data_IF_803686138471
#
_entry.id   IF_803686138471
#
_cell.length_a   1.000
_cell.length_b   1.000
_cell.length_c   1.000
_cell.angle_alpha   90.00
_cell.angle_beta   90.00
_cell.angle_gamma   90.00
#
_symmetry.space_group_name_H-M   'P 1'
#
loop_
_entity.id
_entity.type
_entity.pdbx_description
1 polymer ?
#
# COMPACT_ATOMS: atom_id res chain seq x y z
N UNK A 1 48.55 -22.48 -27.13
CA UNK A 1 47.34 -22.65 -26.81
C UNK A 1 47.01 -22.57 -27.84
N UNK A 2 46.07 -23.25 -28.99
CA UNK A 2 45.75 -22.94 -30.25
C UNK A 2 44.46 -22.16 -30.03
N UNK A 3 44.33 -20.84 -30.70
CA UNK A 3 43.25 -19.97 -30.44
C UNK A 3 42.32 -20.57 -31.45
N UNK A 4 41.18 -21.57 -31.20
CA UNK A 4 40.06 -21.90 -31.83
C UNK A 4 39.17 -20.74 -32.42
N UNK A 5 39.62 -20.65 -33.60
CA UNK A 5 38.53 -19.35 -34.31
C UNK A 5 37.14 -20.38 -34.26
N UNK A 6 36.11 -19.30 -34.00
CA UNK A 6 34.74 -19.45 -33.35
C UNK A 6 34.49 -18.94 -34.91
N UNK A 7 33.33 -19.51 -35.71
CA UNK A 7 32.46 -19.14 -36.35
C UNK A 7 31.68 -18.18 -35.90
N UNK A 8 30.79 -17.16 -36.77
CA UNK A 8 30.18 -16.10 -36.38
C UNK A 8 28.94 -17.10 -35.91
N UNK A 9 28.75 -17.75 -36.16
CA UNK A 9 27.32 -19.19 -35.59
C UNK A 9 27.35 -19.72 -34.33
N UNK A 10 28.82 -19.74 -34.10
CA UNK A 10 29.41 -19.82 -32.79
C UNK A 10 29.37 -19.02 -31.52
N UNK A 11 30.24 -17.56 -32.26
CA UNK A 11 29.78 -16.77 -31.40
C UNK A 11 28.66 -15.90 -31.04
N UNK A 12 27.79 -16.07 -32.13
CA UNK A 12 26.15 -15.44 -31.85
C UNK A 12 25.77 -16.42 -30.80
N UNK A 13 25.72 -17.70 -30.94
CA UNK A 13 25.48 -19.15 -29.67
C UNK A 13 26.18 -18.66 -28.54
N UNK A 14 27.62 -18.34 -28.25
CA UNK A 14 28.18 -18.58 -27.27
C UNK A 14 28.29 -16.89 -26.05
N UNK A 15 27.61 -15.92 -27.45
CA UNK A 15 27.87 -14.44 -27.06
C UNK A 15 26.45 -13.77 -26.82
N UNK A 16 25.58 -15.18 -27.32
CA UNK A 16 23.70 -14.64 -26.81
C UNK A 16 23.59 -13.17 -27.73
N UNK A 17 23.81 -13.01 -28.94
CA UNK A 17 24.02 -12.31 -30.16
C UNK A 17 23.72 -12.64 -31.21
N UNK A 18 22.38 -12.42 -32.17
CA UNK A 18 22.25 -12.98 -33.06
C UNK A 18 23.05 -12.50 -34.12
N UNK A 19 23.58 -13.86 -34.99
CA UNK A 19 24.49 -13.11 -36.59
C UNK A 19 23.95 -11.95 -37.13
N UNK A 20 22.91 -11.45 -37.24
CA UNK A 20 22.18 -9.88 -38.24
C UNK A 20 22.92 -8.86 -36.90
N UNK A 21 22.88 -9.14 -35.45
CA UNK A 21 22.91 -7.93 -34.53
C UNK A 21 25.25 -7.98 -35.12
N UNK A 22 25.54 -9.46 -34.89
CA UNK A 22 27.34 -9.35 -35.01
C UNK A 22 27.40 -8.89 -36.65
N UNK A 23 26.67 -8.92 -37.44
CA UNK A 23 27.16 -8.39 -38.46
C UNK A 23 26.96 -6.41 -38.67
N UNK A 24 26.15 -6.43 -37.98
CA UNK A 24 26.04 -4.58 -37.57
C UNK A 24 26.80 -4.09 -36.62
N UNK A 25 27.62 -5.05 -35.57
CA UNK A 25 28.40 -4.42 -35.09
C UNK A 25 29.60 -4.44 -35.58
N UNK A 26 30.43 -5.26 -36.27
CA UNK A 26 31.44 -5.34 -37.45
C UNK A 26 31.42 -4.11 -37.98
N UNK A 27 30.09 -3.40 -38.64
CA UNK A 27 29.79 -2.21 -39.29
C UNK A 27 29.96 -1.23 -38.34
N UNK A 28 29.24 -0.88 -37.21
CA UNK A 28 29.83 0.05 -36.54
C UNK A 28 31.09 -0.20 -35.57
N UNK A 29 31.72 -0.92 -35.75
CA UNK A 29 33.39 -1.14 -34.81
C UNK A 29 32.91 -1.62 -33.46
N UNK A 30 31.58 -1.76 -32.84
CA UNK A 30 30.91 -2.26 -31.70
C UNK A 30 31.65 -3.30 -31.42
N UNK A 31 31.90 -4.58 -32.58
CA UNK A 31 32.68 -6.21 -32.16
C UNK A 31 33.19 -6.39 -33.46
N UNK A 32 34.60 -6.39 -33.88
CA UNK A 32 34.95 -6.54 -35.03
C UNK A 32 35.67 -8.42 -34.91
N UNK A 33 35.76 -8.49 -36.27
CA UNK A 33 36.03 -10.56 -36.54
C UNK A 33 37.27 -10.11 -36.40
N UNK A 34 37.85 -11.22 -35.71
CA UNK A 34 39.43 -11.56 -35.63
C UNK A 34 40.22 -11.75 -37.00
N UNK A 35 39.01 -12.58 -38.07
CA UNK A 35 39.26 -12.39 -39.29
C UNK A 35 38.45 -12.79 -39.95
N UNK A 36 38.49 -12.10 -41.16
CA UNK A 36 37.33 -11.88 -42.80
C UNK A 36 37.90 -12.96 -43.40
N UNK A 37 37.50 -13.98 -44.42
CA UNK A 37 38.40 -14.32 -45.11
C UNK A 37 37.77 -13.51 -46.41
N UNK A 38 39.09 -13.18 -47.42
CA UNK A 38 39.01 -12.04 -48.56
C UNK A 38 38.45 -12.74 -49.83
N UNK A 39 38.09 -14.02 -49.58
CA UNK A 39 37.01 -14.56 -50.94
C UNK A 39 35.74 -15.11 -50.65
N UNK A 40 35.46 -15.37 -49.21
CA UNK A 40 34.07 -15.61 -48.77
C UNK A 40 33.54 -14.47 -48.20
N UNK A 41 34.03 -13.72 -47.78
CA UNK A 41 33.45 -12.79 -46.97
C UNK A 41 33.35 -13.29 -45.38
N UNK A 42 33.59 -14.53 -45.18
CA UNK A 42 33.08 -15.10 -44.16
C UNK A 42 33.99 -14.69 -42.96
N UNK A 43 33.35 -14.29 -41.78
CA UNK A 43 33.47 -13.82 -40.08
C UNK A 43 33.93 -14.77 -38.84
N UNK A 44 35.32 -14.72 -38.53
CA UNK A 44 35.87 -15.85 -37.81
C UNK A 44 36.14 -14.96 -36.33
N UNK A 45 35.60 -14.99 -35.31
CA UNK A 45 36.42 -14.33 -33.88
C UNK A 45 36.87 -15.44 -33.31
N UNK A 46 37.63 -14.97 -32.36
CA UNK A 46 38.55 -15.70 -30.96
C UNK A 46 37.52 -16.03 -30.14
N UNK A 47 38.14 -17.01 -28.64
CA UNK A 47 37.48 -17.01 -27.74
C UNK A 47 37.12 -16.32 -26.79
N UNK A 48 38.22 -15.19 -26.87
CA UNK A 48 38.31 -13.96 -26.09
C UNK A 48 37.16 -12.81 -25.90
N UNK A 49 36.88 -12.80 -27.88
CA UNK A 49 35.84 -12.21 -27.68
C UNK A 49 34.41 -12.59 -27.49
N UNK A 50 33.84 -13.95 -27.11
CA UNK A 50 33.05 -14.76 -26.45
C UNK A 50 32.36 -13.29 -24.69
N UNK A 51 33.77 -12.95 -24.32
CA UNK A 51 33.25 -11.76 -23.32
C UNK A 51 32.68 -11.07 -23.50
N UNK A 52 33.24 -9.90 -24.29
CA UNK A 52 32.65 -8.92 -25.14
C UNK A 52 31.13 -9.46 -25.93
N UNK A 53 31.18 -9.73 -26.31
CA UNK A 53 30.02 -10.10 -27.26
C UNK A 53 28.75 -10.51 -26.05
N UNK A 54 28.61 -10.88 -24.74
CA UNK A 54 28.13 -11.32 -23.89
C UNK A 54 27.43 -9.93 -23.06
N UNK A 55 28.55 -9.06 -22.82
CA UNK A 55 28.68 -7.51 -22.40
C UNK A 55 27.78 -7.04 -23.13
N UNK A 56 28.00 -6.85 -24.57
CA UNK A 56 27.36 -6.05 -25.71
C UNK A 56 25.38 -6.62 -25.62
N UNK A 57 25.50 -7.63 -25.22
CA UNK A 57 24.01 -8.71 -25.48
C UNK A 57 23.33 -8.07 -24.09
N UNK A 58 24.18 -8.38 -22.63
CA UNK A 58 23.91 -7.67 -21.60
C UNK A 58 23.03 -5.71 -21.52
N UNK A 59 24.25 -5.59 -22.21
CA UNK A 59 23.99 -3.72 -22.17
C UNK A 59 22.90 -3.68 -23.07
N UNK A 60 22.95 -4.27 -24.48
CA UNK A 60 21.53 -4.10 -25.35
C UNK A 60 20.22 -4.46 -24.39
N UNK A 61 20.34 -5.55 -23.82
CA UNK A 61 19.12 -5.94 -23.15
C UNK A 61 18.82 -4.68 -22.05
N UNK A 62 19.83 -4.45 -21.36
CA UNK A 62 19.41 -2.73 -20.38
C UNK A 62 19.15 -1.33 -20.95
N UNK A 63 19.25 -1.49 -22.76
CA UNK A 63 18.35 -0.72 -23.37
C UNK A 63 19.12 0.61 -23.63
N UNK A 64 20.42 0.07 -23.13
CA UNK A 64 22.21 0.66 -23.92
C UNK A 64 22.14 0.98 -25.00
N UNK A 65 22.03 2.47 -25.90
CA UNK A 65 22.47 3.19 -27.40
C UNK A 65 23.74 2.47 -27.44
N UNK A 66 23.90 2.38 -29.23
CA UNK A 66 24.91 1.45 -29.45
C UNK A 66 26.23 2.28 -29.29
N UNK A 67 25.97 3.56 -29.83
CA UNK A 67 27.09 4.78 -28.98
C UNK A 67 27.40 4.75 -27.93
N UNK A 68 27.06 4.00 -27.02
CA UNK A 68 27.35 4.42 -25.78
C UNK A 68 28.39 3.04 -25.11
N UNK A 69 27.50 1.79 -26.23
CA UNK A 69 28.31 0.50 -25.77
C UNK A 69 29.79 0.79 -26.92
N UNK A 70 30.20 1.17 -27.90
CA UNK A 70 31.09 1.68 -28.20
C UNK A 70 32.34 2.53 -26.99
N UNK A 71 31.67 3.15 -26.31
CA UNK A 71 32.26 3.88 -25.44
C UNK A 71 32.69 2.89 -24.19
N UNK A 72 31.60 2.30 -23.81
CA UNK A 72 31.95 1.32 -22.87
C UNK A 72 33.29 0.44 -23.03
N UNK A 73 33.46 -0.20 -24.24
CA UNK A 73 34.36 -0.85 -24.79
C UNK A 73 35.70 -0.44 -25.10
N UNK A 74 35.84 0.78 -25.44
CA UNK A 74 36.61 1.44 -25.54
C UNK A 74 37.70 1.86 -24.55
N UNK A 75 37.08 2.44 -23.73
CA UNK A 75 37.80 3.01 -22.37
C UNK A 75 36.69 2.07 -21.21
N UNK A 76 37.18 0.43 -20.71
CA UNK A 76 36.62 0.41 -19.67
C UNK A 76 36.45 1.09 -18.25
N UNK A 77 37.63 1.93 -18.11
CA UNK A 77 37.53 2.85 -17.13
C UNK A 77 36.44 3.45 -16.29
N UNK A 78 36.25 4.07 -17.64
CA UNK A 78 34.90 4.93 -18.16
C UNK A 78 33.53 4.02 -17.59
N UNK A 79 33.26 3.18 -17.91
CA UNK A 79 32.01 2.77 -18.12
C UNK A 79 31.03 2.90 -17.23
N UNK A 80 31.76 2.72 -15.15
CA UNK A 80 30.81 2.84 -14.64
C UNK A 80 30.09 4.23 -14.69
N UNK A 81 31.01 5.55 -15.05
CA UNK A 81 30.22 6.74 -15.43
C UNK A 81 29.02 6.78 -16.37
N UNK A 82 29.29 5.65 -17.53
CA UNK A 82 28.23 6.03 -18.51
C UNK A 82 27.00 5.00 -17.97
N UNK A 83 27.32 3.84 -17.35
CA UNK A 83 26.06 3.24 -16.58
C UNK A 83 25.39 3.76 -15.60
N UNK A 84 26.30 4.49 -14.87
CA UNK A 84 25.63 5.39 -13.81
C UNK A 84 24.42 6.33 -14.57
N UNK A 85 25.05 6.99 -15.61
CA UNK A 85 24.43 8.20 -16.40
C UNK A 85 22.87 7.48 -16.91
N UNK A 86 23.13 6.27 -17.64
CA UNK A 86 21.97 5.61 -18.56
C UNK A 86 21.01 5.12 -17.32
N UNK A 87 21.51 4.72 -16.24
CA UNK A 87 20.95 4.52 -14.77
C UNK A 87 19.70 5.51 -14.24
N UNK A 88 20.35 6.73 -14.22
CA UNK A 88 19.66 7.62 -13.56
C UNK A 88 18.74 8.01 -15.05
N UNK A 89 19.19 8.22 -16.13
CA UNK A 89 17.72 8.41 -17.01
C UNK A 89 16.61 7.40 -17.31
N UNK A 90 17.36 6.09 -17.21
CA UNK A 90 16.05 4.98 -16.96
C UNK A 90 14.95 5.37 -15.71
N UNK A 91 15.45 5.91 -14.45
CA UNK A 91 14.95 5.73 -13.38
C UNK A 91 13.90 7.49 -14.06
N UNK A 92 14.42 8.25 -14.36
CA UNK A 92 13.70 10.11 -15.27
C UNK A 92 12.95 9.08 -15.91
N UNK A 93 12.77 8.29 -17.06
CA UNK A 93 11.81 7.86 -17.66
C UNK A 93 10.80 7.33 -16.98
N UNK A 94 11.56 6.46 -16.53
CA UNK A 94 10.39 5.19 -15.65
C UNK A 94 9.30 6.35 -14.78
N UNK A 95 9.77 7.34 -14.25
CA UNK A 95 9.31 8.26 -13.04
C UNK A 95 8.15 9.47 -14.21
N UNK A 96 8.41 9.62 -15.24
CA UNK A 96 8.03 10.70 -16.11
C UNK A 96 6.60 9.52 -16.56
N UNK A 97 6.98 8.68 -17.01
CA UNK A 97 6.11 7.06 -17.74
C UNK A 97 4.49 7.65 -16.93
N UNK A 98 5.10 6.89 -15.02
CA UNK A 98 4.64 6.70 -13.87
C UNK A 98 3.57 8.20 -13.46
N UNK A 99 4.21 9.46 -14.43
CA UNK A 99 3.24 10.61 -14.02
C UNK A 99 2.10 11.10 -15.10
N UNK A 100 2.92 10.42 -16.38
CA UNK A 100 1.56 10.38 -17.35
C UNK A 100 0.49 9.16 -17.05
N UNK A 101 0.75 8.32 -16.53
CA UNK A 101 -0.11 6.91 -16.59
C UNK A 101 -1.04 7.50 -15.44
N UNK A 102 -0.69 8.57 -14.23
CA UNK A 102 -1.38 8.84 -12.98
C UNK A 102 -2.09 10.18 -14.30
N UNK A 103 -1.97 11.04 -14.41
CA UNK A 103 -2.50 11.70 -15.51
C UNK A 103 -3.61 11.37 -15.88
N UNK A 104 -3.34 10.34 -17.14
CA UNK A 104 -4.58 9.83 -17.84
C UNK A 104 -5.40 9.00 -17.19
N UNK A 105 -5.19 8.36 -15.55
CA UNK A 105 -6.10 7.81 -14.83
C UNK A 105 -6.79 9.28 -13.87
N UNK A 106 -6.35 9.97 -14.16
CA UNK A 106 -6.97 11.36 -13.33
C UNK A 106 -7.70 11.70 -14.09
N UNK A 107 -7.46 11.64 -15.70
CA UNK A 107 -8.90 11.86 -16.56
C UNK A 107 -9.87 11.30 -16.71
N UNK A 108 -9.89 10.11 -17.14
CA UNK A 108 -10.86 9.18 -16.64
C UNK A 108 -11.44 9.14 -15.51
N UNK A 109 -11.01 8.98 -14.03
CA UNK A 109 -11.85 9.21 -12.60
C UNK A 109 -12.37 10.24 -12.89
N UNK A 110 -13.93 10.28 -12.97
CA UNK A 110 -14.88 10.88 -12.95
C UNK A 110 -15.00 11.01 -11.12
N UNK A 111 -14.81 12.64 -10.82
CA UNK A 111 -15.36 11.96 -9.08
C UNK A 111 -16.01 10.84 -8.52
N UNK A 112 -16.27 10.89 -7.52
CA UNK A 112 -17.53 10.59 -6.58
C UNK A 112 -17.61 11.57 -5.63
N UNK A 113 -18.91 11.92 -5.94
CA UNK A 113 -19.53 13.14 -4.77
C UNK A 113 -20.86 12.64 -4.20
N UNK A 114 -21.04 13.36 -2.98
CA UNK A 114 -21.91 12.93 -2.16
C UNK A 114 -21.99 14.29 -1.33
N UNK A 115 -23.71 14.57 -0.40
CA UNK A 115 -23.85 14.94 0.68
C UNK A 115 -23.91 14.35 2.17
N UNK A 116 -23.15 14.93 3.14
CA UNK A 116 -23.06 14.17 4.53
C UNK A 116 -23.57 15.37 5.37
N UNK A 117 -24.30 14.48 6.38
CA UNK A 117 -24.13 15.56 7.87
C UNK A 117 -23.11 15.14 8.43
N UNK A 118 -22.59 17.20 8.97
CA UNK A 118 -21.31 17.43 9.38
C UNK A 118 -21.22 16.66 10.82
N UNK A 119 -22.30 16.47 11.57
CA UNK A 119 -22.11 16.23 12.89
C UNK A 119 -21.75 14.14 12.81
N UNK A 120 -22.68 13.84 12.05
CA UNK A 120 -22.23 12.11 11.38
C UNK A 120 -20.46 12.13 10.89
N UNK A 121 -19.93 12.88 9.81
CA UNK A 121 -18.97 12.78 9.61
C UNK A 121 -17.81 13.21 10.69
N UNK A 122 -18.03 14.20 11.51
CA UNK A 122 -17.00 14.51 12.54
C UNK A 122 -17.15 12.92 13.45
N UNK A 123 -18.01 13.09 14.12
CA UNK A 123 -18.57 11.47 14.72
C UNK A 123 -17.93 10.34 14.09
N UNK A 124 -17.68 9.58 13.07
CA UNK A 124 -16.90 9.10 12.23
C UNK A 124 -15.35 9.06 12.12
N UNK A 125 -15.02 10.17 11.99
CA UNK A 125 -13.71 10.84 11.90
C UNK A 125 -13.11 10.42 13.52
N UNK A 126 -13.52 10.74 14.51
CA UNK A 126 -13.50 10.41 16.07
C UNK A 126 -13.41 9.32 16.51
N UNK A 127 -14.83 8.14 15.55
CA UNK A 127 -14.66 6.83 15.97
C UNK A 127 -13.68 6.02 14.90
N UNK A 128 -12.81 6.71 14.68
CA UNK A 128 -11.86 6.07 13.57
C UNK A 128 -10.21 6.48 13.31
N UNK A 129 -9.80 7.85 14.17
CA UNK A 129 -8.94 8.46 14.02
C UNK A 129 -7.64 8.00 15.63
N UNK A 130 -8.37 7.22 16.36
CA UNK A 130 -7.54 6.39 17.04
C UNK A 130 -6.49 5.38 16.77
N UNK A 131 -7.26 4.27 15.35
CA UNK A 131 -6.32 3.51 15.29
C UNK A 131 -5.79 3.68 14.32
N UNK A 132 -5.39 5.12 13.64
CA UNK A 132 -4.34 5.43 12.54
C UNK A 132 -3.08 5.41 13.22
N UNK A 133 -2.20 4.34 12.82
CA UNK A 133 -0.45 4.88 12.79
C UNK A 133 0.23 6.24 12.54
N UNK A 134 1.44 5.39 13.36
CA UNK A 134 2.29 6.76 12.69
C UNK A 134 2.85 6.30 11.44
N UNK A 135 3.15 7.55 10.78
CA UNK A 135 4.03 7.62 9.52
C UNK A 135 5.24 6.06 9.34
N UNK A 136 4.54 4.74 8.48
CA UNK A 136 5.70 4.03 8.32
C UNK A 136 6.15 3.80 7.04
N UNK A 137 7.58 4.07 6.64
CA UNK A 137 7.81 4.18 5.12
C UNK A 137 7.34 2.82 4.82
N UNK A 138 7.47 1.72 5.84
CA UNK A 138 6.89 0.45 4.58
C UNK A 138 5.56 0.66 4.34
N UNK A 139 4.91 0.94 4.87
CA UNK A 139 3.06 0.93 4.93
C UNK A 139 2.62 2.52 4.90
N UNK A 140 2.75 2.94 3.78
CA UNK A 140 2.58 5.22 3.89
C UNK A 140 1.23 5.01 3.99
N UNK A 141 0.35 4.31 3.11
CA UNK A 141 -1.45 4.18 3.09
C UNK A 141 -1.27 3.92 4.65
N UNK A 142 -0.94 3.62 5.75
CA UNK A 142 -1.68 3.48 7.16
C UNK A 142 -0.94 4.84 7.68
N UNK A 143 -0.70 5.74 7.27
CA UNK A 143 -0.25 7.16 7.67
C UNK A 143 -1.66 8.05 7.60
N UNK A 144 -2.91 7.38 6.61
CA UNK A 144 -4.29 7.95 6.97
C UNK A 144 -5.65 7.77 7.08
N UNK A 145 -6.41 8.08 7.18
CA UNK A 145 -7.79 7.53 7.12
C UNK A 145 -8.19 6.91 5.66
N UNK A 146 -8.89 6.14 5.38
CA UNK A 146 -9.49 5.66 4.42
C UNK A 146 -10.61 6.14 4.05
N UNK A 147 -10.67 7.10 3.16
CA UNK A 147 -12.30 7.72 2.53
C UNK A 147 -13.05 6.44 1.49
N UNK A 148 -13.90 5.23 1.72
CA UNK A 148 -14.03 4.80 0.90
C UNK A 148 -15.68 5.08 0.93
N UNK A 149 -16.19 5.42 -0.74
CA UNK A 149 -17.40 5.64 -1.08
C UNK A 149 -18.19 4.57 -1.71
N UNK A 150 -18.69 4.06 -1.01
CA UNK A 150 -19.20 2.82 -2.19
C UNK A 150 -20.55 2.88 -2.97
N UNK A 151 -20.76 4.31 -3.35
CA UNK A 151 -22.34 4.90 -4.13
C UNK A 151 -23.39 4.76 -2.96
N UNK A 152 -23.41 4.58 -1.48
CA UNK A 152 -24.62 4.48 -1.04
C UNK A 152 -23.92 4.90 0.59
N UNK A 153 -22.87 4.95 0.72
CA UNK A 153 -22.49 4.95 2.29
C UNK A 153 -20.65 5.83 2.11
N UNK A 154 -20.01 6.41 3.02
CA UNK A 154 -19.24 6.37 2.98
C UNK A 154 -18.32 6.15 4.01
N UNK A 155 -17.76 5.13 4.21
CA UNK A 155 -16.76 4.08 5.11
C UNK A 155 -15.41 5.30 5.25
N UNK A 156 -15.28 5.00 7.00
CA UNK A 156 -14.21 5.80 7.28
C UNK A 156 -13.36 4.91 7.87
N UNK A 157 -11.69 4.59 7.24
CA UNK A 157 -11.60 2.96 8.10
C UNK A 157 -9.86 3.80 8.44
N UNK A 158 -9.80 3.45 9.85
CA UNK A 158 -8.54 3.92 10.38
C UNK A 158 -8.12 2.16 10.80
N UNK A 159 -6.36 2.41 10.23
CA UNK A 159 -5.65 1.03 10.88
C UNK A 159 -4.76 1.59 11.31
N UNK A 160 -3.70 0.16 11.93
CA UNK A 160 -2.77 0.21 12.32
C UNK A 160 -1.57 -1.11 12.37
N UNK A 161 -0.78 -1.48 13.14
CA UNK A 161 -0.66 -2.90 12.92
C UNK A 161 -1.09 -3.93 14.02
N UNK A 162 -2.35 -3.45 14.76
CA UNK A 162 -2.24 -3.97 16.20
C UNK A 162 -4.20 -3.65 16.36
N UNK A 163 -4.54 -2.53 15.07
CA UNK A 163 -6.09 -2.48 15.46
C UNK A 163 -6.48 -1.98 14.12
N UNK A 164 -7.83 -1.56 13.91
CA UNK A 164 -8.60 -1.25 12.80
C UNK A 164 -9.81 -0.68 13.57
N UNK A 165 -10.26 0.42 12.70
CA UNK A 165 -11.60 0.87 13.05
C UNK A 165 -12.75 1.19 11.93
N UNK A 166 -13.39 1.04 11.80
CA UNK A 166 -14.55 1.65 10.35
C UNK A 166 -15.47 2.16 11.17
N UNK A 167 -15.95 2.97 10.48
CA UNK A 167 -17.36 3.90 10.88
C UNK A 167 -17.99 4.24 9.42
N UNK A 168 -19.02 4.09 9.73
CA UNK A 168 -19.99 4.46 8.31
C UNK A 168 -21.10 5.97 8.48
N UNK A 169 -21.15 6.37 7.86
CA UNK A 169 -21.49 7.71 7.28
C UNK A 169 -22.53 7.62 5.85
N UNK A 170 -23.74 7.37 6.83
CA UNK A 170 -24.79 7.72 5.57
C UNK A 170 -24.84 8.86 4.66
N UNK A 171 -25.10 8.38 3.17
CA UNK A 171 -24.61 9.70 2.44
C UNK A 171 -26.09 9.86 1.33
N UNK A 172 -25.99 11.24 1.18
CA UNK A 172 -27.13 11.92 0.00
C UNK A 172 -26.76 12.14 -1.13
N UNK A 173 -27.82 11.95 -2.11
CA UNK A 173 -27.17 12.62 -3.48
C UNK A 173 -25.84 11.62 -4.36
N UNK A 174 -25.70 10.42 -4.12
CA UNK A 174 -24.20 9.68 -4.48
C UNK A 174 -23.87 9.62 -6.15
N UNK A 175 -23.07 10.20 -6.86
CA UNK A 175 -22.99 9.91 -7.79
C UNK A 175 -21.31 10.08 -8.25
N UNK A 176 -21.16 9.02 -9.54
CA UNK A 176 -19.97 8.99 -9.63
C UNK A 176 -19.41 7.50 -9.26
N UNK A 177 -18.35 6.97 -9.64
CA UNK A 177 -17.79 5.68 -9.51
C UNK A 177 -17.48 5.54 -7.79
N UNK A 178 -17.53 4.36 -7.09
CA UNK A 178 -16.89 3.73 -6.29
C UNK A 178 -15.61 4.39 -6.34
N UNK A 179 -15.12 5.19 -4.91
CA UNK A 179 -14.00 5.51 -4.61
C UNK A 179 -13.20 5.38 -3.42
N UNK A 180 -12.20 4.76 -3.47
CA UNK A 180 -10.89 4.42 -2.55
C UNK A 180 -10.30 6.08 -2.33
N UNK A 181 -9.96 7.19 -1.38
CA UNK A 181 -9.20 7.85 -0.89
C UNK A 181 -8.69 8.18 0.53
N UNK A 182 -7.32 8.04 -0.07
CA UNK A 182 -6.46 8.58 1.63
C UNK A 182 -6.20 10.33 2.31
N UNK A 183 -7.27 10.48 3.60
CA UNK A 183 -7.20 11.33 3.82
C UNK A 183 -5.79 11.91 4.59
N UNK A 184 -5.33 12.82 4.57
CA UNK A 184 -4.40 13.06 5.84
C UNK A 184 -5.03 12.90 6.97
N UNK A 185 -4.50 12.64 8.54
CA UNK A 185 -5.08 12.77 9.67
C UNK A 185 -4.85 14.12 9.70
N UNK A 186 -3.93 14.93 9.50
CA UNK A 186 -3.77 16.68 10.12
C UNK A 186 -5.62 17.52 9.31
N UNK A 187 -5.64 16.63 8.31
CA UNK A 187 -6.77 17.45 7.55
C UNK A 187 -8.15 17.40 8.00
N UNK A 188 -8.35 15.78 8.39
CA UNK A 188 -9.21 15.92 9.34
C UNK A 188 -9.81 16.40 10.52
N UNK A 189 -8.24 16.15 11.62
CA UNK A 189 -8.34 16.71 12.86
C UNK A 189 -8.88 18.25 12.65
N UNK A 190 -8.07 19.29 11.09
CA UNK A 190 -8.82 20.43 11.05
C UNK A 190 -10.14 20.90 10.72
N UNK A 191 -10.68 19.87 10.34
CA UNK A 191 -11.87 19.93 9.43
C UNK A 191 -12.75 19.60 10.95
N UNK A 192 -12.44 18.53 11.99
CA UNK A 192 -13.26 18.58 13.10
C UNK A 192 -13.48 19.67 14.08
N UNK A 193 -11.91 20.43 14.03
CA UNK A 193 -11.95 21.75 14.90
C UNK A 193 -12.62 22.69 14.18
N UNK A 194 -13.12 22.87 12.68
CA UNK A 194 -13.60 23.98 12.47
C UNK A 194 -15.20 23.95 12.49
N UNK A 195 -15.82 25.19 12.51
CA UNK A 195 -17.39 25.77 12.69
C UNK A 195 -17.81 25.13 11.12
N UNK A 196 -18.46 24.19 11.32
CA UNK A 196 -18.84 23.55 9.65
C UNK A 196 -20.23 23.64 9.42
N UNK A 197 -21.14 23.89 8.48
CA UNK A 197 -22.02 23.74 8.02
C UNK A 197 -23.09 22.31 8.61
N UNK A 198 -24.55 22.30 8.70
CA UNK A 198 -25.07 21.27 9.43
C UNK A 198 -24.55 20.22 8.08
N UNK A 199 -25.09 20.12 7.02
CA UNK A 199 -24.27 19.40 5.89
C UNK A 199 -23.66 19.77 4.67
N UNK A 200 -23.18 19.24 3.74
CA UNK A 200 -22.68 19.74 2.59
C UNK A 200 -22.24 18.37 1.61
N UNK A 201 -21.68 19.06 0.75
CA UNK A 201 -21.16 18.25 -0.15
C UNK A 201 -19.67 17.57 -0.02
N UNK A 202 -19.23 16.41 -0.47
CA UNK A 202 -17.74 15.70 0.36
C UNK A 202 -17.39 15.08 -1.37
N UNK A 203 -16.38 15.78 -2.29
CA UNK A 203 -16.10 15.15 -3.55
C UNK A 203 -14.71 14.56 -3.63
N UNK A 204 -14.72 13.27 -3.85
CA UNK A 204 -13.10 12.44 -3.86
C UNK A 204 -12.71 11.86 -5.20
N UNK A 205 -11.54 12.90 -5.29
CA UNK A 205 -10.43 12.32 -6.51
C UNK A 205 -9.31 11.21 -5.99
N UNK A 206 -9.26 10.54 -7.12
CA UNK A 206 -7.88 9.71 -6.36
C UNK A 206 -6.81 10.53 -5.81
N UNK A 207 -6.58 11.82 -6.47
CA UNK A 207 -5.31 12.52 -5.49
C UNK A 207 -5.72 13.98 -4.69
N UNK A 208 -7.29 13.89 -4.57
CA UNK A 208 -7.49 15.21 -3.91
C UNK A 208 -8.89 14.81 -3.58
N UNK A 209 -9.03 15.40 -2.13
CA UNK A 209 -10.48 15.72 -1.38
C UNK A 209 -11.13 16.74 -1.27
N UNK A 210 -12.08 17.12 -1.71
CA UNK A 210 -13.38 18.23 -1.02
C UNK A 210 -13.98 17.81 -0.08
N UNK A 211 -14.01 18.22 1.49
CA UNK A 211 -15.10 17.75 2.26
C UNK A 211 -15.76 19.19 2.90
N UNK A 212 -16.72 19.20 2.86
CA UNK A 212 -17.34 20.26 3.54
C UNK A 212 -16.91 21.63 3.21
N UNK A 213 -16.29 22.31 2.06
CA UNK A 213 -15.67 23.36 1.47
C UNK A 213 -14.47 23.37 2.05
N UNK A 214 -13.70 22.24 2.61
CA UNK A 214 -12.36 22.12 2.60
C UNK A 214 -11.77 20.90 1.58
N UNK A 215 -10.02 21.88 1.27
CA UNK A 215 -9.36 20.93 0.18
C UNK A 215 -8.23 20.40 0.98
N UNK A 216 -8.00 18.84 0.53
CA UNK A 216 -6.85 18.50 0.69
C UNK A 216 -6.33 17.47 -0.44
N UNK A 217 -4.82 17.41 -0.38
CA UNK A 217 -4.39 16.41 -1.47
C UNK A 217 -4.60 15.17 -0.32
N UNK A 218 -4.78 13.91 -1.45
CA UNK A 218 -4.94 12.72 -0.71
C UNK A 218 -3.66 11.94 -0.87
N UNK A 219 -3.53 11.13 0.30
CA UNK A 219 -2.00 10.52 0.64
C UNK A 219 -2.09 9.58 -0.32
N UNK A 220 -0.60 9.22 -1.18
CA UNK A 220 -0.26 8.02 -2.04
C UNK A 220 -0.33 6.90 -1.42
N UNK A 221 -0.74 6.06 -1.84
CA UNK A 221 -0.10 4.47 -1.08
C UNK A 221 -1.38 3.49 -0.97
N UNK A 222 -0.78 2.34 -1.28
CA UNK A 222 -2.16 1.28 -1.11
C UNK A 222 -2.69 1.10 0.27
N UNK A 223 -3.68 0.88 0.53
CA UNK A 223 -4.33 0.42 1.86
C UNK A 223 -4.98 -0.84 1.74
N UNK A 224 -4.90 -1.24 2.45
CA UNK A 224 -4.77 -2.40 2.92
C UNK A 224 -6.34 -3.26 2.62
N UNK A 225 -7.20 -4.57 1.81
CA UNK A 225 -8.43 -4.90 2.09
C UNK A 225 -9.13 -5.36 3.27
N UNK A 226 -9.79 -4.33 3.95
CA UNK A 226 -9.88 -4.39 5.11
C UNK A 226 -11.12 -4.76 5.12
N UNK A 227 -12.04 -4.87 4.68
CA UNK A 227 -13.46 -6.21 4.31
C UNK A 227 -13.09 -7.63 3.86
N UNK A 228 -11.68 -7.93 4.33
CA UNK A 228 -11.50 -9.19 4.79
C UNK A 228 -11.43 -9.37 6.03
N UNK A 229 -10.41 -8.30 6.72
CA UNK A 229 -10.57 -8.08 8.20
C UNK A 229 -11.56 -7.89 9.15
N UNK A 230 -13.18 -7.51 8.40
CA UNK A 230 -14.04 -7.07 9.52
C UNK A 230 -14.54 -9.04 9.84
N UNK A 231 -15.00 -8.97 10.76
CA UNK A 231 -15.45 -9.66 11.52
C UNK A 231 -16.65 -10.30 10.91
N UNK A 232 -16.80 -11.99 10.41
CA UNK A 232 -18.25 -12.20 10.04
C UNK A 232 -19.32 -11.48 10.66
N UNK A 233 -20.32 -11.48 9.79
CA UNK A 233 -21.87 -11.22 10.49
C UNK A 233 -22.36 -12.34 11.49
N UNK A 234 -23.17 -11.70 12.43
CA UNK A 234 -23.87 -12.56 13.60
C UNK A 234 -23.01 -13.62 14.21
N UNK A 235 -21.59 -13.04 14.66
CA UNK A 235 -20.75 -14.13 15.78
C UNK A 235 -21.50 -13.30 17.02
N UNK A 236 -21.15 -14.30 18.13
CA UNK A 236 -21.64 -14.51 19.21
C UNK A 236 -20.92 -13.06 20.06
N UNK A 237 -22.12 -12.21 20.60
CA UNK A 237 -22.06 -10.92 20.93
C UNK A 237 -22.31 -10.78 22.35
N UNK A 238 -22.03 -10.03 22.96
CA UNK A 238 -22.14 -9.69 24.56
C UNK A 238 -22.52 -8.15 24.84
N UNK A 239 -23.62 -7.59 24.81
CA UNK A 239 -23.87 -5.69 25.01
C UNK A 239 -23.52 -5.52 26.85
N UNK A 240 -22.70 -4.19 26.57
CA UNK A 240 -22.93 -4.07 28.21
C UNK A 240 -22.99 -2.22 28.26
N UNK A 241 -23.13 -1.57 29.07
CA UNK A 241 -23.10 -0.32 29.46
C UNK A 241 -21.53 -0.01 29.05
N UNK A 242 -21.37 0.96 28.08
CA UNK A 242 -19.87 1.12 27.58
C UNK A 242 -19.13 2.62 28.87
N UNK A 243 -20.07 2.79 29.74
CA UNK A 243 -19.55 3.47 30.80
C UNK A 243 -18.76 2.16 32.10
N UNK A 244 -19.59 1.01 32.07
CA UNK A 244 -19.30 0.01 32.87
C UNK A 244 -17.74 -0.64 32.64
N UNK A 245 -18.10 -1.24 31.06
CA UNK A 245 -16.96 -1.59 30.58
C UNK A 245 -15.58 -0.33 30.34
N UNK A 246 -15.67 0.75 30.37
CA UNK A 246 -14.65 2.00 30.63
C UNK A 246 -14.24 1.61 32.10
N UNK A 247 -14.73 2.05 33.20
CA UNK A 247 -14.66 1.58 34.40
C UNK A 247 -13.91 0.37 34.76
N UNK A 248 -14.29 -0.92 33.70
CA UNK A 248 -13.45 -2.14 34.48
C UNK A 248 -12.33 -2.17 33.77
N UNK A 249 -12.18 -1.89 32.79
CA UNK A 249 -10.73 -1.88 31.86
C UNK A 249 -9.71 -0.66 32.54
N UNK A 250 -10.35 0.45 32.96
CA UNK A 250 -9.40 1.60 33.71
C UNK A 250 -8.94 0.92 35.01
N UNK A 251 -9.79 -0.14 35.63
CA UNK A 251 -8.96 -1.21 36.70
C UNK A 251 -8.42 -1.73 36.29
N UNK A 252 -8.06 -1.98 35.18
CA UNK A 252 -7.62 -3.55 34.89
C UNK A 252 -5.73 -3.32 34.32
N UNK A 253 -5.13 -4.13 34.61
CA UNK A 253 -3.35 -4.19 34.32
C UNK A 253 -3.43 -3.67 32.61
N UNK A 254 -2.42 -3.58 31.90
CA UNK A 254 -1.83 -3.64 31.12
C UNK A 254 -2.15 -4.74 29.88
N UNK A 255 -2.65 -5.80 30.22
CA UNK A 255 -3.48 -6.75 29.06
C UNK A 255 -4.50 -6.99 30.09
N UNK A 256 -5.71 -7.32 29.41
CA UNK A 256 -6.84 -7.61 29.67
C UNK A 256 -7.37 -9.10 29.42
N UNK A 257 -7.86 -10.20 29.63
CA UNK A 257 -8.20 -10.92 29.25
C UNK A 257 -10.02 -10.73 28.90
N UNK A 258 -10.78 -11.22 28.09
CA UNK A 258 -11.58 -10.95 27.69
C UNK A 258 -12.80 -12.10 27.53
N UNK A 259 -13.35 -12.94 28.07
CA UNK A 259 -14.38 -13.76 27.70
C UNK A 259 -15.71 -13.34 27.58
N UNK A 260 -16.96 -14.13 26.82
CA UNK A 260 -18.15 -14.29 26.48
C UNK A 260 -18.27 -15.67 26.92
N UNK A 261 -19.42 -15.69 27.62
CA UNK A 261 -20.33 -16.13 28.25
C UNK A 261 -21.76 -15.78 28.38
N UNK A 262 -22.48 -16.65 27.32
CA UNK A 262 -24.24 -17.03 27.70
C UNK A 262 -24.21 -15.09 27.30
N UNK A 263 -24.01 -14.35 26.67
CA UNK A 263 -24.02 -13.24 26.36
C UNK A 263 -23.82 -12.02 27.71
N UNK A 264 -22.64 -12.55 28.56
CA UNK A 264 -22.35 -12.03 29.52
C UNK A 264 -20.44 -11.71 29.08
N UNK A 265 -20.37 -10.27 29.19
CA UNK A 265 -18.61 -10.21 29.41
C UNK A 265 -17.78 -10.32 30.59
N UNK A 266 -17.22 -11.09 30.61
CA UNK A 266 -16.33 -10.87 32.00
C UNK A 266 -14.38 -10.38 31.55
N UNK A 267 -14.40 -9.28 32.16
CA UNK A 267 -13.14 -8.56 31.66
C UNK A 267 -12.11 -9.02 33.26
N UNK A 268 -10.66 -9.73 32.99
CA UNK A 268 -10.00 -10.31 34.01
C UNK A 268 -8.52 -10.22 33.99
N UNK A 269 -7.99 -10.05 35.44
CA UNK A 269 -6.37 -9.97 34.70
C UNK A 269 -5.89 -11.31 33.95
N UNK A 270 -4.75 -11.27 33.14
CA UNK A 270 -4.88 -13.04 32.75
C UNK A 270 -3.88 -13.71 34.02
N UNK A 271 -4.25 -15.26 33.96
CA UNK A 271 -4.35 -16.19 35.14
C UNK A 271 -3.60 -17.23 34.23
N UNK A 272 -2.57 -18.30 34.35
CA UNK A 272 -2.16 -19.51 34.11
C UNK A 272 -3.30 -19.94 33.29
N UNK A 273 -2.88 -20.49 32.39
CA UNK A 273 -3.32 -21.08 31.16
C UNK A 273 -4.34 -20.07 29.88
N UNK A 274 -3.89 -19.01 30.13
CA UNK A 274 -4.46 -17.82 29.72
C UNK A 274 -3.37 -17.78 28.58
N UNK A 275 -3.96 -18.22 26.97
CA UNK A 275 -3.08 -17.73 26.03
C UNK A 275 -2.96 -16.37 24.98
N UNK A 276 -3.87 -15.96 25.44
CA UNK A 276 -4.37 -14.21 24.70
C UNK A 276 -4.53 -13.45 25.23
N UNK A 277 -4.61 -11.96 25.23
CA UNK A 277 -5.02 -10.79 25.98
C UNK A 277 -4.98 -10.16 24.82
N UNK A 278 -5.49 -8.69 25.71
CA UNK A 278 -5.81 -7.44 24.71
C UNK A 278 -5.22 -6.07 25.57
N UNK A 279 -4.77 -5.11 24.31
CA UNK A 279 -4.04 -4.10 25.47
C UNK A 279 -5.36 -3.00 25.85
N UNK A 280 -5.00 -3.15 27.46
CA UNK A 280 -5.96 -2.33 28.06
C UNK A 280 -5.94 -0.83 27.57
N UNK A 281 -4.90 -0.19 26.70
CA UNK A 281 -5.00 1.34 25.87
C UNK A 281 -5.82 1.32 24.82
N UNK A 282 -5.95 0.48 23.61
CA UNK A 282 -6.31 -0.56 22.91
C UNK A 282 -7.77 -0.67 22.64
N UNK A 283 -8.43 -0.97 24.26
CA UNK A 283 -10.09 -1.78 24.77
C UNK A 283 -10.14 -0.19 24.69
N UNK A 284 -9.76 0.78 25.75
CA UNK A 284 -10.32 1.79 26.15
C UNK A 284 -10.19 2.65 24.76
N UNK A 285 -9.75 3.23 24.01
CA UNK A 285 -9.84 3.76 22.69
C UNK A 285 -10.79 2.93 22.03
N UNK A 286 -10.94 1.75 21.79
CA UNK A 286 -12.08 1.76 20.88
C UNK A 286 -13.19 2.06 21.72
N UNK A 287 -13.30 1.24 23.02
CA UNK A 287 -15.05 1.68 23.89
C UNK A 287 -14.98 2.91 23.74
N UNK A 288 -14.11 4.12 24.05
CA UNK A 288 -14.70 5.38 23.95
C UNK A 288 -14.82 6.33 22.37
N UNK A 289 -14.01 5.11 21.62
CA UNK A 289 -14.65 6.03 19.98
C UNK A 289 -15.93 5.44 19.80
N UNK A 290 -16.62 4.07 19.97
CA UNK A 290 -17.86 3.90 19.71
C UNK A 290 -18.77 4.95 19.96
N UNK A 291 -18.65 5.75 21.04
CA UNK A 291 -19.51 6.92 21.36
C UNK A 291 -21.21 6.46 21.60
N UNK A 292 -21.03 5.54 22.10
CA UNK A 292 -22.80 4.73 22.31
C UNK A 292 -22.57 4.39 24.25
N UNK A 293 -23.90 4.62 24.20
CA UNK A 293 -24.42 4.22 25.88
C UNK A 293 -23.79 2.68 25.87
N UNK A 294 -24.41 1.93 24.95
CA UNK A 294 -24.12 0.74 25.15
C UNK A 294 -23.33 -0.23 23.61
N UNK A 295 -22.42 -0.72 24.35
CA UNK A 295 -21.74 -1.22 23.15
C UNK A 295 -21.42 -3.03 23.66
N UNK A 296 -21.30 -3.67 22.08
CA UNK A 296 -21.23 -4.67 21.60
C UNK A 296 -19.67 -5.86 21.30
N UNK A 297 -19.23 -6.41 22.54
CA UNK A 297 -18.03 -7.24 22.09
C UNK A 297 -18.59 -8.76 21.32
N UNK A 298 -17.57 -8.97 20.57
CA UNK A 298 -17.54 -10.25 19.76
C UNK A 298 -16.21 -10.55 19.88
N UNK A 299 -16.07 -11.52 19.75
CA UNK A 299 -14.49 -12.13 20.10
C UNK A 299 -14.77 -13.66 18.52
N UNK A 300 -13.62 -13.05 17.67
CA UNK A 300 -13.59 -14.29 16.44
C UNK A 300 -12.29 -15.23 16.84
N UNK A 301 -13.14 -16.36 16.95
CA UNK A 301 -11.90 -17.33 17.24
C UNK A 301 -11.35 -17.79 16.51
N UNK A 302 -11.20 -17.64 15.26
CA UNK A 302 -10.14 -18.00 14.03
C UNK A 302 -9.08 -17.04 13.86
N UNK A 303 -9.42 -15.93 14.23
CA UNK A 303 -8.57 -14.44 14.58
C UNK A 303 -8.18 -14.15 15.77
N UNK A 304 -8.94 -14.49 16.58
CA UNK A 304 -8.80 -14.14 17.88
C UNK A 304 -8.82 -12.53 18.33
N UNK A 305 -9.12 -11.90 16.98
CA UNK A 305 -9.50 -10.25 17.13
C UNK A 305 -10.56 -10.26 17.75
N UNK A 306 -10.78 -8.92 19.04
CA UNK A 306 -11.84 -8.47 19.54
C UNK A 306 -12.57 -7.28 19.12
N UNK A 307 -13.86 -7.97 18.46
CA UNK A 307 -14.83 -6.69 17.99
C UNK A 307 -15.49 -5.69 18.80
N UNK A 308 -15.55 -4.64 18.84
CA UNK A 308 -16.03 -3.48 19.86
C UNK A 308 -16.66 -2.69 18.95
N UNK A 309 -18.51 -2.64 18.66
CA UNK A 309 -19.22 -2.29 18.24
C UNK A 309 -19.86 -1.10 18.74
N UNK A 310 -20.81 -0.28 18.41
CA UNK A 310 -22.11 0.53 19.11
C UNK A 310 -23.35 -0.50 18.85
N UNK A 311 -24.14 -0.75 19.99
CA UNK A 311 -25.30 -1.73 19.56
C UNK A 311 -26.01 -1.22 18.66
N UNK A 312 -25.99 0.48 18.41
CA UNK A 312 -26.93 1.08 17.47
C UNK A 312 -26.69 1.27 16.22
N UNK A 313 -25.68 0.48 15.66
CA UNK A 313 -24.81 0.89 14.88
C UNK A 313 -23.64 -0.33 14.62
N UNK A 314 -23.84 -1.43 14.60
CA UNK A 314 -23.11 -2.86 14.32
C UNK A 314 -22.59 -2.78 13.11
N UNK A 315 -22.67 -1.68 12.23
CA UNK A 315 -21.42 -1.65 10.81
C UNK A 315 -19.98 -1.09 11.50
N UNK A 316 -20.31 -0.12 12.37
CA UNK A 316 -19.05 0.30 12.82
C UNK A 316 -18.12 -0.71 14.04
N UNK A 317 -16.96 -0.98 13.56
CA UNK A 317 -16.48 -1.65 14.68
C UNK A 317 -15.10 -1.47 14.67
N UNK A 318 -14.56 -1.47 15.93
CA UNK A 318 -13.17 -1.33 16.66
C UNK A 318 -12.34 -2.99 16.83
N UNK A 319 -11.22 -3.16 15.83
CA UNK A 319 -11.06 -4.41 16.12
C UNK A 319 -9.79 -4.21 16.81
N UNK A 320 -9.64 -4.87 17.89
CA UNK A 320 -8.38 -5.15 18.58
C UNK A 320 -7.72 -6.69 18.25
N UNK A 321 -6.40 -6.46 17.92
CA UNK A 321 -5.62 -7.35 17.82
C UNK A 321 -4.92 -8.38 19.07
N UNK A 322 -4.96 -9.40 19.25
CA UNK A 322 -4.46 -9.81 20.88
C UNK A 322 -3.39 -10.09 20.87
N UNK A 323 -2.79 -9.79 21.91
CA UNK A 323 -1.55 -10.09 22.69
C UNK A 323 -1.20 -11.49 22.92
N UNK A 324 0.01 -11.86 22.58
CA UNK A 324 0.15 -13.28 23.09
C UNK A 324 0.69 -13.83 24.78
N UNK A 325 0.41 -14.34 25.32
CA UNK A 325 0.60 -14.09 26.81
C UNK A 325 1.71 -15.11 26.99
N UNK A 326 2.75 -14.61 27.37
CA UNK A 326 4.07 -15.48 27.23
C UNK A 326 3.54 -16.84 28.44
N UNK A 327 3.57 -17.97 28.34
CA UNK A 327 4.15 -18.93 29.88
C UNK A 327 4.92 -18.80 30.29
#
# INVERSE_FOLDING_TARGET
MHDDLLSIGELARAGGLPVTALRYYDATGVLRPAHVDPVTGYRWYTGAQVHPARLVASLRRAGLPVADLVAVLRAPEHAAVVLDRHRRRLVEDLVAAQAHLDDAAGLLAAPARCVVAADALVGAVGAVRHAVGAADARWPGLAGVLLHLDGATLRLVGCDRSRLAVASVPVAEPSGPPVRVLAPPAFLDALTAATLPASGPVTLHPHRLEVLGRTSAALAGAYPDYERLLPPSGLPAATMASGALTEAVVGAGDVVVVRLDGGRVALAPPRPGDTLGYSRSFLLDAVRAARAEHVALSLDDERAALGVSPADRPADVGLVMPVLLHR
#
